data_IF_560495755798
#
_entry.id   IF_560495755798
#
_cell.length_a   1.000
_cell.length_b   1.000
_cell.length_c   1.000
_cell.angle_alpha   90.00
_cell.angle_beta   90.00
_cell.angle_gamma   90.00
#
_symmetry.space_group_name_H-M   'P 1'
#
loop_
_entity.id
_entity.type
_entity.pdbx_description
1 polymer ?
#
# COMPACT_ATOMS: atom_id res chain seq x y z
N UNK A 1 19.61 -22.66 17.86
CA UNK A 1 20.34 -23.55 16.87
C UNK A 1 20.45 -22.75 15.76
N UNK A 2 19.57 -21.75 14.77
CA UNK A 2 19.89 -21.43 13.79
C UNK A 2 21.38 -20.10 13.46
N UNK A 3 21.76 -19.59 14.64
CA UNK A 3 22.67 -19.20 14.80
C UNK A 3 24.24 -19.88 15.26
N UNK A 4 24.19 -21.10 15.71
CA UNK A 4 25.01 -22.70 15.56
C UNK A 4 25.02 -23.13 14.17
N UNK A 5 23.93 -23.42 13.38
CA UNK A 5 24.48 -23.79 11.78
C UNK A 5 24.74 -23.04 11.08
N UNK A 6 24.32 -21.07 10.97
CA UNK A 6 25.11 -20.50 10.66
C UNK A 6 26.71 -20.74 10.29
N UNK A 7 26.72 -20.46 12.21
CA UNK A 7 28.85 -20.79 12.41
C UNK A 7 29.13 -21.81 12.08
N UNK A 8 28.89 -22.68 11.48
CA UNK A 8 28.77 -24.34 11.28
C UNK A 8 29.24 -24.16 9.86
N UNK A 9 28.38 -23.59 8.51
CA UNK A 9 27.96 -24.21 7.60
C UNK A 9 28.31 -22.65 6.82
N UNK A 10 28.75 -21.15 7.40
CA UNK A 10 29.27 -20.08 6.85
C UNK A 10 29.62 -19.12 7.63
N UNK A 11 30.78 -19.69 8.09
CA UNK A 11 32.11 -18.97 8.80
C UNK A 11 33.28 -18.87 7.77
N UNK A 12 33.90 -17.56 7.79
CA UNK A 12 34.52 -17.57 6.63
C UNK A 12 35.91 -17.94 7.50
N UNK A 13 36.43 -18.94 7.25
CA UNK A 13 38.44 -19.69 7.98
C UNK A 13 39.10 -19.38 6.87
N UNK A 14 39.00 -18.26 6.10
CA UNK A 14 40.37 -17.40 5.56
C UNK A 14 40.33 -15.84 5.87
N UNK A 15 39.28 -15.30 6.68
CA UNK A 15 39.45 -13.93 6.66
C UNK A 15 41.04 -13.33 7.25
N UNK A 16 41.35 -12.79 6.38
CA UNK A 16 43.07 -12.16 6.67
C UNK A 16 42.66 -10.36 7.18
N UNK A 17 43.77 -9.98 8.47
CA UNK A 17 44.04 -9.20 8.62
C UNK A 17 44.87 -8.68 8.98
N UNK A 18 45.47 -7.14 8.48
CA UNK A 18 46.87 -6.53 8.69
C UNK A 18 47.46 -6.33 9.94
N UNK A 19 47.87 -7.01 10.53
CA UNK A 19 48.57 -7.16 11.43
C UNK A 19 50.26 -5.44 11.39
N UNK A 20 50.40 -4.78 12.73
CA UNK A 20 51.23 -3.50 12.61
C UNK A 20 52.99 -4.57 11.94
N UNK A 21 53.34 -3.65 10.87
CA UNK A 21 54.19 -4.25 9.70
C UNK A 21 53.85 -5.05 8.82
N UNK A 22 52.87 -4.73 7.97
CA UNK A 22 52.05 -5.13 6.69
C UNK A 22 52.46 -6.78 6.66
N UNK A 23 52.25 -7.48 7.72
CA UNK A 23 51.63 -9.12 8.42
C UNK A 23 50.21 -8.94 7.51
N UNK A 24 50.02 -10.01 7.26
CA UNK A 24 48.45 -10.67 7.01
C UNK A 24 48.46 -11.56 8.33
N UNK A 25 47.32 -11.82 9.57
CA UNK A 25 47.27 -12.77 10.38
C UNK A 25 45.31 -13.46 9.55
N UNK A 26 45.45 -14.68 9.18
CA UNK A 26 44.09 -15.17 8.94
C UNK A 26 43.74 -15.57 10.43
N UNK A 27 42.41 -15.53 10.45
CA UNK A 27 41.16 -16.06 11.17
C UNK A 27 39.77 -16.62 10.62
N UNK A 28 39.56 -17.09 11.99
CA UNK A 28 37.80 -17.35 11.62
C UNK A 28 36.99 -16.39 11.64
N UNK A 29 36.40 -15.78 11.20
CA UNK A 29 35.45 -14.51 11.44
C UNK A 29 33.26 -15.16 10.45
N UNK A 30 32.64 -14.61 11.35
CA UNK A 30 31.63 -15.36 11.34
C UNK A 30 30.24 -14.01 11.79
N UNK A 31 29.96 -12.81 11.40
CA UNK A 31 29.06 -12.09 11.93
C UNK A 31 27.85 -11.87 11.48
N UNK A 32 27.29 -13.16 11.02
CA UNK A 32 26.13 -13.30 10.55
C UNK A 32 24.97 -13.97 11.60
N UNK A 33 24.18 -13.47 12.55
CA UNK A 33 23.39 -13.50 13.64
C UNK A 33 21.74 -13.32 12.76
N UNK A 34 21.32 -14.58 13.40
CA UNK A 34 19.56 -14.29 13.51
C UNK A 34 19.35 -13.90 14.87
N UNK A 35 18.30 -12.91 14.99
CA UNK A 35 17.61 -12.46 16.33
C UNK A 35 16.22 -12.93 16.24
N UNK A 36 15.49 -12.87 17.07
CA UNK A 36 14.16 -13.14 17.23
C UNK A 36 13.22 -11.33 17.77
N UNK A 37 11.96 -11.01 16.85
CA UNK A 37 11.25 -10.58 16.99
C UNK A 37 10.05 -11.29 16.91
N UNK A 38 9.43 -11.06 18.70
CA UNK A 38 8.37 -11.42 19.13
C UNK A 38 8.39 -12.26 20.76
N UNK A 39 7.61 -12.79 21.16
CA UNK A 39 6.39 -13.57 20.45
C UNK A 39 5.43 -12.25 20.06
N UNK A 40 4.39 -12.63 19.01
CA UNK A 40 3.39 -11.67 18.52
C UNK A 40 2.14 -12.56 19.50
N UNK A 41 0.76 -11.33 19.04
CA UNK A 41 -0.78 -12.06 19.30
C UNK A 41 -0.92 -12.76 18.14
N UNK A 42 -0.94 -11.76 16.91
CA UNK A 42 -1.78 -12.54 15.68
C UNK A 42 -1.34 -11.65 14.72
N UNK A 43 -0.76 -12.46 13.55
CA UNK A 43 -0.41 -12.33 12.18
C UNK A 43 -1.93 -12.13 10.97
N UNK A 44 -1.76 -11.17 10.33
CA UNK A 44 -2.63 -11.72 9.24
C UNK A 44 -2.22 -11.42 8.23
N UNK A 45 -2.07 -12.45 7.09
CA UNK A 45 -1.61 -12.90 6.04
C UNK A 45 -2.79 -12.81 4.89
N UNK A 46 -2.86 -12.16 3.91
CA UNK A 46 -3.92 -12.66 2.63
C UNK A 46 -3.65 -14.01 1.50
N UNK A 47 -4.45 -13.98 0.87
CA UNK A 47 -4.26 -14.92 0.24
C UNK A 47 -4.14 -14.26 -1.28
N UNK A 48 -4.40 -14.97 -2.46
CA UNK A 48 -4.22 -14.38 -3.66
C UNK A 48 -5.67 -14.74 -4.20
N UNK A 49 -6.18 -14.23 -4.77
CA UNK A 49 -7.21 -14.23 -5.82
C UNK A 49 -7.16 -15.13 -7.09
N UNK A 50 -5.75 -15.68 -7.52
CA UNK A 50 -5.66 -16.38 -8.43
C UNK A 50 -5.34 -18.08 -7.80
N UNK A 51 -5.49 -19.13 -8.14
CA UNK A 51 -5.11 -20.09 -7.61
C UNK A 51 -3.68 -20.41 -8.19
N UNK A 52 -3.32 -21.37 -6.61
CA UNK A 52 -2.05 -21.19 -6.66
C UNK A 52 -0.68 -20.29 -6.62
N UNK A 53 -1.36 -19.02 -6.55
CA UNK A 53 -0.62 -17.60 -6.77
C UNK A 53 -0.31 -17.60 -5.37
N UNK A 54 0.94 -17.16 -4.75
CA UNK A 54 1.15 -16.43 -3.14
C UNK A 54 1.09 -15.20 -3.71
N UNK A 55 0.36 -14.41 -2.65
CA UNK A 55 0.68 -12.56 -2.03
C UNK A 55 2.01 -12.74 -1.22
N UNK A 56 3.24 -12.45 -1.96
CA UNK A 56 4.47 -12.13 -1.14
C UNK A 56 4.26 -10.30 -0.41
N UNK A 57 5.27 -10.35 0.75
CA UNK A 57 5.18 -9.12 0.93
C UNK A 57 4.20 -8.85 1.63
N UNK A 58 3.17 -8.88 1.94
CA UNK A 58 1.66 -8.39 2.20
C UNK A 58 1.12 -9.35 4.02
N UNK A 59 1.83 -8.77 4.69
CA UNK A 59 1.13 -8.75 6.10
C UNK A 59 0.77 -8.01 7.54
N UNK A 60 0.11 -8.50 8.19
CA UNK A 60 -0.15 -7.53 9.56
C UNK A 60 0.15 -8.21 10.83
N UNK A 61 1.10 -7.38 11.41
CA UNK A 61 1.08 -8.03 13.24
C UNK A 61 0.39 -7.09 14.17
N UNK A 62 0.20 -7.39 15.27
CA UNK A 62 -0.19 -7.40 16.35
C UNK A 62 0.36 -7.67 17.92
N UNK A 63 0.82 -6.83 18.76
CA UNK A 63 1.57 -7.58 19.72
C UNK A 63 0.17 -7.57 20.70
N UNK A 64 0.96 -8.13 22.03
CA UNK A 64 -0.26 -8.61 22.78
C UNK A 64 -0.46 -7.28 24.10
N UNK A 65 -0.87 -6.04 23.17
CA UNK A 65 -1.15 -4.86 23.93
C UNK A 65 -1.95 -4.57 22.60
N UNK A 66 -2.59 -5.14 21.73
CA UNK A 66 -3.67 -4.87 20.77
C UNK A 66 -3.26 -4.26 19.68
N UNK A 67 -1.42 -3.83 19.48
CA UNK A 67 -1.32 -2.31 18.86
C UNK A 67 -0.39 -3.03 17.63
N UNK A 68 -0.85 -2.76 16.36
CA UNK A 68 -0.37 -3.70 15.14
C UNK A 68 0.93 -2.48 15.17
N UNK A 69 2.05 -3.51 15.23
CA UNK A 69 3.34 -3.49 15.76
C UNK A 69 4.14 -3.51 13.80
N UNK A 70 3.52 -4.29 12.79
CA UNK A 70 3.99 -4.18 11.70
C UNK A 70 2.76 -4.42 10.49
N UNK A 71 3.25 -3.78 9.76
CA UNK A 71 2.28 -3.39 8.56
C UNK A 71 3.13 -3.56 6.81
N UNK A 72 2.87 -4.42 6.51
CA UNK A 72 3.67 -4.93 5.01
C UNK A 72 2.84 -4.58 3.59
N UNK A 73 3.43 -4.54 3.04
CA UNK A 73 2.76 -4.59 1.42
C UNK A 73 1.13 -3.73 1.08
N UNK A 74 0.43 -3.43 2.35
CA UNK A 74 -1.42 -2.84 2.43
C UNK A 74 -0.60 -1.90 1.82
N UNK A 75 -2.52 -1.22 0.81
CA UNK A 75 -2.68 0.21 0.53
C UNK A 75 -2.03 1.15 2.17
N UNK A 76 -3.10 1.04 2.78
CA UNK A 76 -2.65 2.03 4.21
C UNK A 76 -1.46 2.51 4.56
N UNK A 77 -0.21 2.02 4.21
CA UNK A 77 1.18 2.68 4.09
C UNK A 77 1.88 2.53 3.02
N UNK A 78 1.02 2.59 1.46
CA UNK A 78 1.38 3.77 0.21
C UNK A 78 1.03 4.74 0.03
N UNK A 79 2.07 5.37 -0.15
CA UNK A 79 2.09 6.27 -0.80
C UNK A 79 1.01 6.70 -1.98
N UNK A 80 -0.17 7.39 -1.92
CA UNK A 80 -1.59 7.47 -2.83
C UNK A 80 -2.42 6.08 -2.80
N UNK A 81 -2.77 5.14 -3.90
CA UNK A 81 -4.21 4.51 -3.30
C UNK A 81 -5.64 5.23 -3.04
N UNK A 82 -6.60 4.30 -3.11
CA UNK A 82 -7.73 4.64 -3.45
C UNK A 82 -8.08 5.20 -1.66
N UNK A 83 -8.46 6.20 -1.03
CA UNK A 83 -8.43 6.47 0.08
C UNK A 83 -9.32 5.13 0.92
N UNK A 84 -10.65 5.27 0.15
CA UNK A 84 -11.72 4.20 0.49
C UNK A 84 -10.97 2.85 0.92
N UNK A 85 -10.29 2.43 0.66
CA UNK A 85 -9.38 0.91 0.74
C UNK A 85 -8.73 0.88 2.19
N UNK A 86 -8.15 2.58 1.89
CA UNK A 86 -7.05 2.80 3.80
C UNK A 86 -7.59 2.72 4.20
N UNK A 87 -9.40 3.37 4.42
CA UNK A 87 -9.70 3.62 5.09
C UNK A 87 -10.96 2.16 6.08
N UNK A 88 -10.77 1.52 4.88
CA UNK A 88 -11.24 0.40 5.37
C UNK A 88 -10.04 -0.83 5.48
N UNK A 89 -8.86 -0.45 5.11
CA UNK A 89 -7.77 -1.41 5.85
C UNK A 89 -7.40 -1.21 7.32
N UNK A 90 -7.59 0.23 7.67
CA UNK A 90 -7.42 0.96 8.94
C UNK A 90 -8.33 0.33 9.90
N UNK A 91 -9.53 0.22 9.75
CA UNK A 91 -10.93 -0.53 10.35
C UNK A 91 -10.46 -1.90 10.78
N UNK A 92 -10.66 -2.66 9.64
CA UNK A 92 -10.94 -3.94 9.21
C UNK A 92 -9.45 -4.87 10.27
N UNK A 93 -8.15 -4.61 10.28
CA UNK A 93 -6.96 -4.92 10.71
C UNK A 93 -7.33 -5.40 11.89
N UNK A 94 -8.11 -3.95 13.43
CA UNK A 94 -8.42 -4.74 14.43
C UNK A 94 -9.38 -5.86 14.32
N UNK A 95 -10.23 -5.73 13.99
CA UNK A 95 -11.38 -6.73 13.90
C UNK A 95 -10.91 -8.20 13.82
N UNK A 96 -9.61 -8.44 13.41
CA UNK A 96 -8.89 -9.97 13.45
C UNK A 96 -8.34 -10.07 15.14
N UNK A 97 -8.46 -8.81 16.09
CA UNK A 97 -8.34 -9.48 17.15
C UNK A 97 -9.56 -9.88 17.93
N UNK A 98 -11.00 -9.88 17.30
CA UNK A 98 -12.05 -9.67 18.20
C UNK A 98 -12.70 -11.26 17.86
N UNK A 99 -13.50 -11.57 18.93
CA UNK A 99 -13.88 -13.06 19.14
C UNK A 99 -12.67 -14.11 19.94
N UNK A 100 -13.36 -15.31 20.52
CA UNK A 100 -12.64 -16.37 21.08
C UNK A 100 -12.44 -17.42 19.98
N UNK A 101 -13.07 -17.31 19.14
CA UNK A 101 -12.77 -18.61 18.03
C UNK A 101 -12.10 -18.23 16.52
N UNK A 102 -11.82 -19.06 15.48
CA UNK A 102 -11.86 -18.14 13.97
C UNK A 102 -12.93 -18.19 13.40
N UNK A 103 -13.65 -18.82 13.77
CA UNK A 103 -15.67 -18.07 13.42
C UNK A 103 -16.15 -17.00 13.83
N UNK A 104 -15.81 -16.86 15.17
CA UNK A 104 -16.16 -15.64 16.05
C UNK A 104 -15.19 -14.51 15.54
N UNK A 105 -13.77 -14.69 15.10
CA UNK A 105 -13.13 -13.63 14.66
C UNK A 105 -13.49 -13.19 12.79
N UNK A 106 -13.94 -14.24 11.80
CA UNK A 106 -14.22 -14.24 10.64
C UNK A 106 -15.10 -13.66 11.06
N UNK A 107 -16.72 -13.66 11.77
CA UNK A 107 -17.39 -13.00 11.70
C UNK A 107 -17.42 -10.87 12.54
N UNK A 108 -16.85 -11.16 13.14
CA UNK A 108 -16.58 -9.74 13.49
C UNK A 108 -15.93 -8.68 12.31
N UNK A 109 -15.29 -9.66 11.36
CA UNK A 109 -14.34 -9.09 10.38
C UNK A 109 -15.55 -8.83 9.08
N UNK A 110 -16.05 -10.05 8.90
CA UNK A 110 -17.17 -9.72 8.33
C UNK A 110 -18.13 -8.78 8.31
N UNK A 111 -18.52 -8.54 9.64
CA UNK A 111 -19.75 -7.14 9.73
C UNK A 111 -18.86 -5.73 9.42
N UNK A 112 -17.80 -5.94 9.88
CA UNK A 112 -16.83 -4.65 9.56
C UNK A 112 -17.19 -4.28 7.63
N UNK A 113 -16.63 -5.61 7.21
CA UNK A 113 -16.98 -5.30 5.43
C UNK A 113 -18.24 -4.99 4.80
N UNK A 114 -19.17 -5.82 5.78
CA UNK A 114 -20.79 -4.97 5.41
C UNK A 114 -21.25 -3.88 5.62
N UNK A 115 -20.60 -3.04 6.70
CA UNK A 115 -20.72 -1.76 6.55
C UNK A 115 -20.27 -1.49 5.64
N UNK A 116 -18.76 -1.50 5.29
CA UNK A 116 -18.18 -0.83 4.01
C UNK A 116 -18.83 -1.18 2.85
N UNK A 117 -19.82 -1.95 2.73
CA UNK A 117 -20.18 -2.51 1.53
C UNK A 117 -21.48 -1.70 1.50
N UNK A 118 -22.37 -1.51 2.45
CA UNK A 118 -23.65 -0.54 2.94
C UNK A 118 -23.42 0.70 2.49
N UNK A 119 -22.07 1.05 2.73
CA UNK A 119 -21.62 3.15 2.32
C UNK A 119 -21.84 2.60 0.52
N UNK A 120 -20.99 1.54 -0.42
CA UNK A 120 -20.84 1.46 -1.50
C UNK A 120 -22.60 1.35 -2.16
N UNK A 121 -23.34 0.21 -1.41
CA UNK A 121 -24.68 0.28 -1.92
C UNK A 121 -25.91 1.05 -1.93
N UNK A 122 -25.41 1.81 -0.81
CA UNK A 122 -26.32 3.05 -0.47
C UNK A 122 -26.15 4.50 -1.10
N UNK A 123 -24.72 4.42 -2.16
CA UNK A 123 -23.85 5.60 -2.77
C UNK A 123 -23.83 6.43 -1.81
N UNK A 124 -23.55 6.32 -0.30
CA UNK A 124 -23.00 7.07 0.89
C UNK A 124 -24.06 7.99 0.83
N UNK A 125 -25.14 7.67 0.75
CA UNK A 125 -26.65 8.41 1.32
C UNK A 125 -26.25 9.21 2.84
N UNK A 126 -25.87 8.14 3.93
CA UNK A 126 -25.49 8.79 5.14
C UNK A 126 -24.20 9.44 5.33
N UNK A 127 -23.82 9.88 4.20
CA UNK A 127 -22.31 10.51 4.60
C UNK A 127 -22.10 12.05 3.50
N UNK A 128 -21.62 12.97 3.97
CA UNK A 128 -21.80 13.98 3.90
C UNK A 128 -20.87 14.15 1.87
N UNK A 129 -21.29 15.06 1.23
CA UNK A 129 -20.95 14.76 0.13
C UNK A 129 -19.35 15.09 -0.04
N UNK A 130 -18.54 16.09 0.57
CA UNK A 130 -16.88 15.93 1.03
C UNK A 130 -17.13 14.92 0.91
N UNK A 131 -17.27 14.26 1.93
CA UNK A 131 -16.54 13.17 2.96
C UNK A 131 -16.63 11.74 1.69
N UNK A 132 -17.60 11.51 1.35
CA UNK A 132 -17.78 10.92 -0.54
C UNK A 132 -16.98 11.26 -1.37
N UNK A 133 -16.60 11.86 -1.04
CA UNK A 133 -15.38 12.66 -2.70
C UNK A 133 -14.48 12.31 -2.05
N UNK A 134 -13.97 12.89 -0.88
CA UNK A 134 -12.88 12.35 -0.44
C UNK A 134 -12.47 10.68 0.11
N UNK A 135 -13.71 9.70 -0.07
CA UNK A 135 -13.64 8.11 0.31
C UNK A 135 -13.02 7.67 -1.18
N UNK A 136 -13.69 8.35 -1.98
CA UNK A 136 -13.20 7.90 -4.04
C UNK A 136 -12.59 8.40 -4.26
N UNK A 137 -11.74 9.30 -4.10
CA UNK A 137 -10.24 10.02 -4.52
C UNK A 137 -9.22 8.59 -4.34
N UNK A 138 -8.61 8.25 -5.53
CA UNK A 138 -7.68 7.98 -5.39
C UNK A 138 -6.86 9.21 -5.88
N UNK A 139 -5.24 8.66 -5.02
CA UNK A 139 -4.13 9.44 -5.68
C UNK A 139 -3.20 8.86 -5.91
N UNK A 140 -2.46 9.59 -7.05
CA UNK A 140 -1.16 8.90 -7.84
C UNK A 140 0.15 9.58 -8.11
N UNK A 141 1.21 10.05 -7.58
CA UNK A 141 2.10 10.71 -8.18
C UNK A 141 2.86 10.24 -9.21
N UNK A 142 3.17 11.22 -9.72
CA UNK A 142 4.26 10.63 -11.22
C UNK A 142 5.40 11.35 -11.36
N UNK A 143 6.11 10.04 -11.56
CA UNK A 143 7.57 10.50 -10.98
C UNK A 143 8.56 11.25 -12.03
N UNK A 144 7.73 11.31 -13.52
CA UNK A 144 8.21 11.95 -14.63
C UNK A 144 7.51 13.42 -15.08
N UNK A 145 7.74 13.93 -16.37
CA UNK A 145 7.12 14.70 -16.54
C UNK A 145 5.91 14.76 -17.45
N UNK A 146 4.39 15.18 -17.52
CA UNK A 146 3.29 14.44 -18.49
C UNK A 146 4.46 14.39 -20.11
N UNK A 147 4.83 15.45 -20.48
CA UNK A 147 5.71 15.05 -22.17
C UNK A 147 6.96 13.58 -22.24
N UNK A 148 7.83 13.23 -21.22
CA UNK A 148 8.20 12.13 -20.76
C UNK A 148 7.63 10.62 -21.00
N UNK A 149 6.35 11.06 -20.84
CA UNK A 149 4.95 9.01 -20.97
C UNK A 149 4.96 9.40 -22.62
N UNK A 150 4.77 10.04 -23.23
CA UNK A 150 4.49 10.14 -24.65
C UNK A 150 3.12 9.27 -24.59
N UNK A 151 2.97 8.27 -25.19
CA UNK A 151 1.60 7.69 -26.16
C UNK A 151 0.97 6.41 -24.75
N UNK A 152 1.85 6.64 -23.80
CA UNK A 152 1.67 5.72 -22.67
C UNK A 152 -0.28 6.13 -21.89
N UNK A 153 -1.01 5.16 -21.78
CA UNK A 153 -2.12 5.19 -21.33
C UNK A 153 -1.88 4.73 -19.63
N UNK A 154 -2.82 5.50 -18.93
CA UNK A 154 -3.02 5.50 -17.13
C UNK A 154 -3.79 6.63 -16.83
N UNK A 155 -4.64 6.02 -15.70
CA UNK A 155 -5.06 7.27 -15.32
C UNK A 155 -4.53 8.38 -14.78
N UNK A 156 -3.52 8.40 -14.59
CA UNK A 156 -2.65 9.57 -14.01
C UNK A 156 -2.17 10.62 -14.90
N UNK A 157 -2.18 9.81 -16.31
CA UNK A 157 -1.87 10.89 -17.79
C UNK A 157 -2.83 11.22 -18.12
N UNK A 158 -3.99 10.41 -18.32
CA UNK A 158 -5.53 11.28 -18.60
C UNK A 158 -5.71 12.22 -17.44
N UNK A 159 -5.37 12.25 -16.22
CA UNK A 159 -6.30 13.32 -15.13
C UNK A 159 -5.22 14.45 -15.09
N UNK A 160 -3.55 14.41 -15.35
CA UNK A 160 -2.54 15.25 -15.71
C UNK A 160 -2.53 16.27 -16.96
N UNK A 161 -3.21 15.07 -18.03
CA UNK A 161 -3.74 16.30 -19.31
C UNK A 161 -4.82 17.26 -19.31
N UNK A 162 -5.84 16.47 -18.10
CA UNK A 162 -7.65 17.10 -18.04
C UNK A 162 -7.21 18.73 -16.88
N UNK A 163 -6.25 18.20 -16.18
CA UNK A 163 -5.43 19.06 -15.17
C UNK A 163 -4.99 20.32 -15.81
N UNK A 164 -4.46 19.90 -16.86
CA UNK A 164 -3.55 21.48 -17.69
C UNK A 164 -4.62 21.81 -18.60
N UNK A 165 -5.57 21.05 -19.06
CA UNK A 165 -6.94 21.98 -20.07
C UNK A 165 -7.44 22.68 -19.26
N UNK A 166 -7.83 22.33 -17.84
CA UNK A 166 -8.50 23.24 -17.09
C UNK A 166 -8.00 24.40 -15.74
N UNK A 167 -6.99 23.85 -15.66
CA UNK A 167 -5.86 24.69 -14.89
C UNK A 167 -4.86 25.71 -15.51
N UNK A 168 -4.58 25.10 -16.52
CA UNK A 168 -3.55 25.78 -17.73
C UNK A 168 -2.51 24.58 -17.42
N UNK A 169 -1.62 24.98 -18.55
CA UNK A 169 -0.52 24.38 -18.62
C UNK A 169 0.82 24.31 -18.07
N UNK A 170 0.90 25.24 -16.98
CA UNK A 170 2.32 25.38 -16.09
C UNK A 170 1.88 24.40 -14.91
N UNK A 171 0.64 23.59 -15.11
CA UNK A 171 0.62 22.65 -14.10
C UNK A 171 1.77 21.40 -14.31
N UNK A 172 2.03 21.55 -15.64
CA UNK A 172 2.49 20.11 -15.99
C UNK A 172 3.97 20.17 -16.43
N UNK A 173 4.53 21.28 -15.67
CA UNK A 173 6.20 21.40 -16.04
C UNK A 173 6.95 20.68 -15.41
N UNK A 174 6.19 20.46 -14.06
CA UNK A 174 7.15 19.59 -13.01
C UNK A 174 6.93 18.46 -12.76
N UNK A 175 8.08 17.29 -12.38
CA UNK A 175 7.89 16.63 -11.96
C UNK A 175 7.04 16.14 -10.70
N UNK A 176 6.69 15.13 -10.21
CA UNK A 176 6.16 14.78 -9.17
C UNK A 176 4.75 15.24 -8.81
N UNK A 177 4.11 15.86 -9.82
CA UNK A 177 2.42 15.96 -9.93
C UNK A 177 2.07 14.86 -9.25
N UNK A 178 0.60 15.34 -8.27
CA UNK A 178 0.01 14.67 -7.45
C UNK A 178 -1.43 14.81 -8.35
N UNK A 179 -2.01 13.36 -8.76
CA UNK A 179 -2.90 13.67 -9.47
C UNK A 179 -4.08 12.74 -8.64
N UNK A 180 -4.92 13.78 -8.18
CA UNK A 180 -5.86 13.20 -7.30
C UNK A 180 -6.99 13.09 -8.25
N UNK A 181 -7.73 11.96 -8.60
CA UNK A 181 -8.42 11.04 -9.56
C UNK A 181 -9.41 10.79 -8.75
N UNK A 182 -10.82 10.55 -9.21
CA UNK A 182 -12.02 9.72 -9.74
C UNK A 182 -12.56 9.40 -10.87
N UNK A 183 -13.07 8.26 -10.55
CA UNK A 183 -13.22 7.17 -12.57
C UNK A 183 -15.34 7.17 -12.35
N UNK A 184 -15.33 7.95 -13.34
CA UNK A 184 -16.86 8.30 -13.73
C UNK A 184 -17.44 7.41 -14.36
N UNK A 185 -18.23 6.91 -14.34
CA UNK A 185 -19.63 5.69 -14.57
C UNK A 185 -19.50 5.77 -16.53
N UNK A 186 -19.38 7.48 -17.13
CA UNK A 186 -19.80 8.16 -18.55
C UNK A 186 -18.42 8.38 -18.74
N UNK A 187 -18.15 8.12 -20.15
CA UNK A 187 -19.26 7.63 -21.18
C UNK A 187 -19.18 5.48 -20.65
N UNK A 188 -20.17 5.43 -21.14
CA UNK A 188 -20.69 3.67 -21.47
C UNK A 188 -19.50 2.97 -22.41
N UNK A 189 -19.08 2.25 -21.86
CA UNK A 189 -18.55 1.27 -22.70
C UNK A 189 -16.77 1.56 -22.38
N UNK A 190 -16.03 2.80 -22.07
CA UNK A 190 -15.02 3.15 -22.31
C UNK A 190 -13.96 2.73 -20.84
N UNK A 191 -12.60 2.56 -21.77
CA UNK A 191 -11.89 2.18 -20.48
C UNK A 191 -11.75 2.90 -19.46
N UNK A 192 -11.60 2.41 -18.40
CA UNK A 192 -10.93 2.96 -16.87
C UNK A 192 -10.01 4.80 -17.07
N UNK A 193 -9.07 4.25 -17.74
CA UNK A 193 -8.23 5.34 -18.42
C UNK A 193 -8.65 6.23 -18.82
N UNK A 194 -9.75 6.22 -19.90
CA UNK A 194 -10.22 7.41 -20.56
C UNK A 194 -11.50 8.13 -19.28
N UNK A 195 -12.06 7.48 -18.51
CA UNK A 195 -13.05 7.55 -17.34
C UNK A 195 -12.23 8.57 -15.91
N UNK A 196 -11.09 8.83 -16.04
CA UNK A 196 -10.36 9.39 -14.72
C UNK A 196 -10.75 10.74 -14.86
N UNK A 197 -11.39 11.66 -14.28
CA UNK A 197 -11.16 12.95 -14.12
C UNK A 197 -10.48 13.10 -12.38
N UNK A 198 -9.87 14.54 -12.80
CA UNK A 198 -9.40 15.17 -11.31
C UNK A 198 -10.59 15.67 -10.61
N UNK A 199 -10.65 15.28 -9.60
CA UNK A 199 -11.51 15.96 -8.19
C UNK A 199 -11.38 17.33 -8.42
N UNK A 200 -10.37 17.96 -8.84
CA UNK A 200 -10.13 19.89 -8.90
C UNK A 200 -11.71 20.08 -9.21
N UNK A 201 -12.32 19.62 -10.43
CA UNK A 201 -13.41 19.76 -10.73
C UNK A 201 -14.31 20.05 -10.12
N UNK A 202 -15.06 19.32 -9.13
CA UNK A 202 -15.78 19.40 -8.11
C UNK A 202 -15.91 20.60 -7.05
N UNK A 203 -14.71 21.41 -6.65
CA UNK A 203 -14.55 22.50 -6.39
C UNK A 203 -14.52 23.85 -7.17
N UNK A 204 -14.88 23.35 -8.36
CA UNK A 204 -14.84 25.13 -9.38
C UNK A 204 -16.01 25.54 -9.01
N UNK A 205 -16.10 26.39 -9.63
CA UNK A 205 -17.00 27.31 -9.25
C UNK A 205 -17.64 27.00 -11.05
N UNK A 206 -19.44 26.76 -10.85
CA UNK A 206 -19.95 26.57 -12.04
C UNK A 206 -20.16 27.60 -13.31
N UNK A 207 -20.05 26.51 -14.45
CA UNK A 207 -20.00 27.55 -15.47
C UNK A 207 -21.53 28.28 -16.03
#
# INVERSE_FOLDING_TARGET
MLNAAVQENFTNHQYQEVTAGQKYQMRSECSIFFELDGPYKCMVVPASTEEGKLLKKRYAVFNFSNKLTELKGFELKRRGELELIKAFQSQVFPCFLEGKTLAECYAAVGDCANRWLDILDTKGQAIEEEEVLALLTENKSMTGRLEDYGNQKSTSITTAKRLGEFLGPKMLQDKGLTCKLIVLTRPYGEKVTERAVPTAIFSAEPA
#
